data_IF_056476981088
#
_entry.id   IF_056476981088
#
_cell.length_a   1.000
_cell.length_b   1.000
_cell.length_c   1.000
_cell.angle_alpha   90.00
_cell.angle_beta   90.00
_cell.angle_gamma   90.00
#
_symmetry.space_group_name_H-M   'P 1'
#
loop_
_entity.id
_entity.type
_entity.pdbx_description
1 polymer ?
#
# COMPACT_ATOMS: atom_id res chain seq x y z
N UNK A 1 3.28 24.12 15.36
CA UNK A 1 1.79 23.74 15.70
C UNK A 1 1.56 23.80 14.41
N UNK A 2 1.31 22.67 13.60
CA UNK A 2 0.51 22.59 12.10
C UNK A 2 -1.12 21.85 12.82
N UNK A 3 -1.45 23.00 11.95
CA UNK A 3 -3.59 22.29 12.43
C UNK A 3 -3.37 20.98 11.78
N UNK A 4 -4.94 20.45 12.88
CA UNK A 4 -5.69 18.53 12.15
C UNK A 4 -5.76 19.18 10.80
N UNK A 5 -5.05 18.49 9.76
CA UNK A 5 -5.44 18.53 8.60
C UNK A 5 -6.99 17.59 8.19
N UNK A 6 -7.42 16.81 9.16
CA UNK A 6 -8.68 16.59 8.98
C UNK A 6 -9.37 16.86 10.29
N UNK A 7 -10.95 17.24 10.38
CA UNK A 7 -11.72 17.64 11.24
C UNK A 7 -12.30 16.42 11.19
N UNK A 8 -12.40 15.20 12.01
CA UNK A 8 -13.65 14.10 12.01
C UNK A 8 -14.63 14.17 11.98
N UNK A 9 -15.45 15.02 11.38
CA UNK A 9 -16.87 15.13 11.43
C UNK A 9 -17.54 13.14 12.35
N UNK A 10 -17.57 13.31 13.07
CA UNK A 10 -18.34 12.30 13.46
C UNK A 10 -19.88 12.63 13.41
N UNK A 11 -20.36 13.09 12.37
CA UNK A 11 -21.58 12.77 11.93
C UNK A 11 -21.90 11.82 11.51
N UNK A 12 -22.45 10.67 12.06
CA UNK A 12 -23.59 9.70 12.10
C UNK A 12 -23.42 8.71 11.08
N UNK A 13 -23.01 7.55 10.57
CA UNK A 13 -23.51 6.62 9.80
C UNK A 13 -24.91 6.88 8.67
N UNK A 14 -25.19 8.36 8.53
CA UNK A 14 -25.38 8.86 7.14
C UNK A 14 -25.81 7.33 6.43
N UNK A 15 -26.14 7.13 5.40
CA UNK A 15 -26.79 6.35 4.64
C UNK A 15 -25.60 6.66 3.18
N UNK A 16 -24.43 6.67 3.75
CA UNK A 16 -23.63 7.80 2.29
C UNK A 16 -24.04 7.35 0.72
N UNK A 17 -24.95 7.63 0.24
CA UNK A 17 -25.26 6.98 -1.41
C UNK A 17 -23.85 7.31 -1.68
N UNK A 18 -23.26 6.24 -2.41
CA UNK A 18 -21.98 6.60 -3.43
C UNK A 18 -21.92 7.85 -4.76
N UNK A 19 -21.00 8.30 -4.66
CA UNK A 19 -21.04 9.56 -5.36
C UNK A 19 -20.80 8.86 -7.00
N UNK A 20 -21.25 9.70 -8.08
CA UNK A 20 -20.95 9.34 -9.45
C UNK A 20 -19.99 9.19 -9.86
N UNK A 21 -18.76 9.59 -8.89
CA UNK A 21 -17.55 9.36 -9.20
C UNK A 21 -17.03 7.96 -8.60
N UNK A 22 -17.69 7.86 -7.15
CA UNK A 22 -17.00 6.54 -6.76
C UNK A 22 -17.80 5.40 -7.19
N UNK A 23 -19.16 5.22 -8.05
CA UNK A 23 -19.62 4.49 -8.96
C UNK A 23 -19.03 4.12 -10.27
N UNK A 24 -18.21 5.24 -10.92
CA UNK A 24 -18.26 5.20 -12.46
C UNK A 24 -16.93 5.78 -13.09
N UNK A 25 -16.82 6.88 -12.38
CA UNK A 25 -15.64 8.11 -13.01
C UNK A 25 -14.34 7.55 -11.79
N UNK A 26 -14.28 6.91 -10.85
CA UNK A 26 -12.95 6.40 -10.45
C UNK A 26 -12.03 5.62 -11.01
N UNK A 27 -12.52 4.42 -11.68
CA UNK A 27 -12.27 3.18 -12.63
C UNK A 27 -11.52 4.31 -13.69
N UNK A 28 -12.68 5.02 -14.00
CA UNK A 28 -11.88 5.71 -15.28
C UNK A 28 -10.89 6.90 -15.29
N UNK A 29 -10.94 7.64 -14.14
CA UNK A 29 -9.80 8.10 -13.47
C UNK A 29 -8.45 7.18 -13.18
N UNK A 30 -8.67 6.36 -12.81
CA UNK A 30 -7.56 4.95 -12.70
C UNK A 30 -6.81 5.00 -13.94
N UNK A 31 -7.74 4.09 -14.78
CA UNK A 31 -7.00 3.79 -16.04
C UNK A 31 -6.33 5.13 -17.06
N UNK A 32 -7.20 5.97 -17.25
CA UNK A 32 -6.55 7.22 -17.86
C UNK A 32 -5.00 7.38 -16.92
N UNK A 33 -5.57 7.76 -15.46
CA UNK A 33 -3.96 8.12 -14.98
C UNK A 33 -3.40 7.18 -15.90
N UNK A 34 -3.07 5.57 -15.41
CA UNK A 34 -2.31 4.85 -15.54
C UNK A 34 -2.03 5.01 -16.86
N UNK A 35 -2.43 5.25 -17.82
CA UNK A 35 -2.31 5.16 -19.33
C UNK A 35 -1.31 6.72 -20.07
N UNK A 36 -1.64 7.68 -19.20
CA UNK A 36 -0.73 8.78 -19.35
C UNK A 36 1.08 8.20 -18.44
N UNK A 37 0.61 7.79 -17.68
CA UNK A 37 2.23 7.06 -16.77
C UNK A 37 2.83 6.21 -17.89
N UNK A 38 2.20 5.14 -18.03
CA UNK A 38 2.91 4.22 -18.94
C UNK A 38 4.09 4.11 -19.43
N UNK A 39 4.54 5.24 -20.56
CA UNK A 39 5.37 5.14 -21.44
C UNK A 39 6.75 5.31 -20.16
N UNK A 40 6.50 6.31 -20.17
CA UNK A 40 7.70 6.35 -18.51
C UNK A 40 8.08 4.99 -17.51
N UNK A 41 6.28 4.44 -17.00
CA UNK A 41 6.75 3.77 -16.32
C UNK A 41 7.02 2.42 -16.98
N UNK A 42 6.61 1.92 -18.02
CA UNK A 42 7.53 0.62 -18.81
C UNK A 42 8.44 0.20 -18.51
N UNK A 43 9.08 2.03 -19.17
CA UNK A 43 11.03 2.05 -19.14
C UNK A 43 11.83 1.94 -17.87
N UNK A 44 10.89 2.56 -16.67
CA UNK A 44 11.72 2.36 -15.61
C UNK A 44 11.60 0.88 -15.08
N UNK A 45 9.98 -0.15 -15.05
CA UNK A 45 10.33 -1.25 -15.09
C UNK A 45 11.20 -1.91 -15.20
N UNK A 46 10.81 -1.64 -17.04
CA UNK A 46 12.29 -2.81 -17.52
C UNK A 46 13.56 -2.29 -17.32
N UNK A 47 14.14 -1.51 -16.62
CA UNK A 47 15.61 -1.45 -16.35
C UNK A 47 15.50 -1.78 -14.93
N UNK A 48 14.65 -1.34 -13.63
CA UNK A 48 14.79 -2.25 -12.71
C UNK A 48 14.59 -3.41 -12.91
N UNK A 49 14.10 -4.30 -13.68
CA UNK A 49 13.77 -5.70 -13.95
C UNK A 49 15.19 -5.98 -14.07
N UNK A 50 15.75 -5.26 -14.95
CA UNK A 50 17.48 -6.02 -15.75
C UNK A 50 18.53 -6.12 -14.30
N UNK A 51 18.50 -5.09 -13.40
CA UNK A 51 18.97 -4.80 -12.70
C UNK A 51 18.76 -5.84 -11.89
N UNK A 52 17.73 -5.82 -11.49
CA UNK A 52 17.23 -7.25 -10.42
C UNK A 52 17.34 -8.47 -10.57
N UNK A 53 17.44 -8.73 -11.88
CA UNK A 53 17.64 -10.38 -13.08
C UNK A 53 19.23 -10.10 -12.88
N UNK A 54 20.01 -9.29 -13.42
CA UNK A 54 21.80 -9.43 -12.93
C UNK A 54 22.27 -9.66 -11.78
N UNK A 55 21.31 -9.03 -10.73
CA UNK A 55 21.44 -9.40 -9.03
C UNK A 55 21.19 -10.92 -9.15
N UNK A 56 20.45 -11.85 -9.83
CA UNK A 56 20.60 -13.40 -9.88
C UNK A 56 19.13 -13.94 -8.98
N UNK A 57 18.50 -13.29 -9.62
CA UNK A 57 16.95 -13.42 -8.56
C UNK A 57 15.62 -12.96 -9.81
N UNK A 58 14.24 -13.71 -9.66
CA UNK A 58 13.05 -13.45 -9.87
C UNK A 58 13.04 -11.87 -10.03
N UNK A 59 12.71 -10.72 -10.88
CA UNK A 59 12.76 -9.40 -10.85
C UNK A 59 11.59 -8.97 -9.84
N UNK A 60 10.37 -10.14 -10.37
CA UNK A 60 8.89 -9.85 -9.54
C UNK A 60 8.74 -10.75 -8.74
N UNK A 61 7.95 -10.34 -7.33
CA UNK A 61 6.96 -10.77 -6.53
C UNK A 61 5.72 -10.90 -6.37
N UNK A 62 5.16 -11.64 -6.01
CA UNK A 62 3.85 -11.21 -5.01
C UNK A 62 3.21 -12.11 -4.29
N UNK A 63 2.49 -11.41 -3.71
CA UNK A 63 1.81 -11.66 -1.97
C UNK A 63 1.06 -11.61 -2.06
N UNK A 64 0.00 -12.50 -1.51
CA UNK A 64 -1.35 -12.52 -1.63
C UNK A 64 -2.13 -11.69 -0.24
N UNK A 65 -3.23 -10.37 -0.73
CA UNK A 65 -3.59 -9.57 -0.10
C UNK A 65 -4.99 -9.59 -0.21
N UNK A 66 -5.49 -8.81 0.74
CA UNK A 66 -7.12 -8.70 0.61
C UNK A 66 -7.21 -7.53 0.24
N UNK A 67 -8.88 -7.86 -0.48
CA UNK A 67 -9.17 -6.68 -1.30
C UNK A 67 -10.56 -6.42 -1.12
N UNK A 68 -10.99 -5.79 -1.90
CA UNK A 68 -12.33 -5.33 -2.11
C UNK A 68 -13.35 -6.65 -1.70
N UNK A 69 -14.36 -6.32 -0.84
CA UNK A 69 -15.39 -7.72 -0.76
C UNK A 69 -14.59 -8.63 0.22
N UNK A 70 -13.58 -8.15 0.56
CA UNK A 70 -12.66 -9.50 1.23
C UNK A 70 -12.24 -10.46 0.26
N UNK A 71 -12.00 -10.59 -1.01
CA UNK A 71 -11.65 -11.39 -1.77
C UNK A 71 -9.65 -11.05 -1.52
N UNK A 72 -9.37 -12.30 -2.11
CA UNK A 72 -7.96 -11.99 -1.73
C UNK A 72 -7.58 -12.14 -3.53
N UNK A 73 -5.98 -11.41 -3.67
CA UNK A 73 -5.70 -11.15 -5.14
C UNK A 73 -3.80 -11.21 -4.71
N UNK A 74 -3.46 -11.42 -5.77
CA UNK A 74 -1.99 -11.42 -6.16
C UNK A 74 -1.35 -9.69 -5.88
N UNK A 75 -0.82 -9.01 -5.40
CA UNK A 75 -0.38 -7.77 -5.15
C UNK A 75 1.55 -8.05 -5.57
N UNK A 76 1.44 -7.08 -6.49
CA UNK A 76 2.66 -7.75 -7.79
C UNK A 76 3.59 -6.37 -6.74
N UNK A 77 5.02 -6.69 -6.74
CA UNK A 77 6.24 -5.81 -6.40
C UNK A 77 7.01 -6.60 -7.08
N UNK A 78 8.53 -5.46 -7.12
CA UNK A 78 9.68 -6.01 -7.17
C UNK A 78 10.37 -7.00 -6.32
N UNK A 79 11.18 -7.45 -6.20
CA UNK A 79 11.72 -8.39 -5.33
C UNK A 79 12.83 -7.34 -4.68
N UNK A 80 12.88 -6.82 -3.39
CA UNK A 80 13.60 -6.32 -2.38
C UNK A 80 14.53 -7.04 -1.74
N UNK A 81 14.10 -8.37 -1.59
CA UNK A 81 14.73 -9.73 -0.52
C UNK A 81 15.37 -10.54 -0.99
N UNK A 82 16.76 -11.21 -0.60
CA UNK A 82 17.69 -11.85 -0.88
C UNK A 82 16.62 -13.66 -1.21
N UNK A 83 16.80 -14.37 -1.66
CA UNK A 83 15.74 -15.99 -1.95
C UNK A 83 16.00 -16.15 -1.09
N UNK A 84 14.43 -16.95 -0.53
CA UNK A 84 14.01 -17.32 0.64
C UNK A 84 14.35 -17.00 1.95
N UNK A 85 13.63 -15.28 1.58
CA UNK A 85 13.41 -14.54 2.31
C UNK A 85 12.55 -14.69 4.24
N UNK A 86 11.70 -15.48 3.56
CA UNK A 86 11.37 -16.99 4.65
C UNK A 86 11.58 -17.56 5.74
N UNK A 87 12.85 -18.42 5.09
CA UNK A 87 13.47 -19.32 5.90
C UNK A 87 14.48 -18.47 6.48
N UNK A 88 14.77 -17.03 5.94
CA UNK A 88 15.72 -16.74 6.92
C UNK A 88 15.27 -16.15 7.70
N UNK A 89 13.97 -15.20 8.03
CA UNK A 89 13.54 -14.78 9.09
C UNK A 89 13.26 -15.73 10.33
N UNK A 90 12.96 -16.98 9.83
CA UNK A 90 12.80 -18.09 10.58
C UNK A 90 13.81 -17.89 11.36
N UNK A 91 15.13 -18.37 11.18
CA UNK A 91 15.97 -18.29 11.64
C UNK A 91 16.46 -16.84 12.08
N UNK A 92 16.81 -15.82 11.65
CA UNK A 92 16.66 -14.89 12.26
C UNK A 92 16.02 -14.38 14.33
N UNK A 93 14.97 -14.59 13.73
CA UNK A 93 13.93 -14.66 14.81
C UNK A 93 14.01 -15.88 15.72
N UNK A 94 14.78 -16.99 15.19
CA UNK A 94 15.66 -17.67 16.54
C UNK A 94 16.57 -17.71 17.33
N UNK A 95 17.51 -16.93 16.56
CA UNK A 95 19.04 -16.65 16.86
C UNK A 95 18.92 -15.49 17.46
N UNK A 96 18.14 -14.25 17.06
CA UNK A 96 17.84 -12.75 18.17
C UNK A 96 16.27 -12.49 18.54
N UNK A 97 16.50 -12.66 20.20
CA UNK A 97 15.35 -12.89 21.34
C UNK A 97 14.86 -10.29 20.61
N UNK A 98 15.69 -9.68 20.45
CA UNK A 98 15.41 -8.28 20.17
C UNK A 98 14.69 -8.47 19.32
N UNK A 99 15.24 -9.12 18.45
CA UNK A 99 14.67 -9.13 16.34
C UNK A 99 12.87 -9.68 16.72
N UNK A 100 13.25 -10.88 17.92
CA UNK A 100 11.99 -11.59 17.89
C UNK A 100 10.88 -10.78 18.57
N UNK A 101 11.44 -10.07 19.07
CA UNK A 101 10.53 -9.15 20.14
C UNK A 101 9.74 -8.20 19.39
N UNK A 102 10.53 -7.46 18.50
CA UNK A 102 10.64 -6.75 17.78
C UNK A 102 9.24 -6.61 16.42
N UNK A 103 9.58 -8.04 15.84
CA UNK A 103 8.68 -8.78 14.80
C UNK A 103 7.32 -9.33 15.42
N UNK A 104 7.32 -9.21 16.66
CA UNK A 104 5.67 -9.75 17.41
C UNK A 104 4.91 -8.60 17.29
N UNK A 105 5.47 -7.55 17.78
CA UNK A 105 5.14 -6.28 18.43
C UNK A 105 4.53 -5.82 16.56
N UNK A 106 5.33 -5.53 15.62
CA UNK A 106 5.27 -4.66 14.35
C UNK A 106 4.79 -4.91 13.44
N UNK A 107 5.16 -6.35 13.07
CA UNK A 107 5.10 -7.48 11.92
C UNK A 107 6.70 -7.13 10.55
N UNK A 108 7.31 -6.46 11.37
CA UNK A 108 8.79 -5.43 10.56
C UNK A 108 9.71 -5.31 11.36
N UNK A 109 10.92 -5.28 10.82
CA UNK A 109 12.11 -5.30 11.26
C UNK A 109 12.43 -3.84 11.02
N UNK A 110 13.33 -2.56 11.61
CA UNK A 110 13.23 -1.66 11.53
C UNK A 110 14.92 -1.70 10.38
N UNK A 111 15.81 -2.75 10.83
CA UNK A 111 16.69 -2.80 10.30
C UNK A 111 16.37 -4.27 9.68
N UNK A 112 15.90 -4.74 8.45
CA UNK A 112 15.64 -6.03 8.28
C UNK A 112 16.99 -6.62 7.14
N UNK A 113 17.90 -7.49 7.87
CA UNK A 113 18.83 -8.35 6.67
C UNK A 113 18.74 -8.85 5.87
N UNK A 114 17.27 -8.77 5.46
CA UNK A 114 17.00 -10.03 4.34
C UNK A 114 16.48 -8.76 2.99
N UNK A 115 16.87 -7.81 3.28
CA UNK A 115 16.73 -6.80 2.28
C UNK A 115 18.07 -6.39 2.24
N UNK A 116 18.27 -6.67 0.54
CA UNK A 116 19.41 -6.04 -0.21
C UNK A 116 19.22 -4.83 -0.33
N UNK A 117 20.78 -4.34 -0.24
CA UNK A 117 21.00 -2.59 -0.79
C UNK A 117 19.92 -1.85 -1.90
N UNK A 118 20.14 -2.90 -2.95
CA UNK A 118 19.36 -2.26 -3.91
C UNK A 118 17.68 -2.16 -3.48
N UNK A 119 17.69 -3.57 -3.00
CA UNK A 119 15.75 -3.10 -2.46
C UNK A 119 15.51 -2.40 -1.39
N UNK A 120 16.72 -1.71 -1.00
CA UNK A 120 16.67 -0.58 -0.09
C UNK A 120 16.39 0.54 -0.62
N UNK A 121 17.15 0.71 -1.96
CA UNK A 121 17.12 1.98 -2.62
C UNK A 121 15.58 1.87 -3.51
N UNK A 122 14.90 0.65 -3.63
CA UNK A 122 13.60 0.49 -4.55
C UNK A 122 12.80 1.08 -3.12
N UNK A 123 12.94 0.36 -1.73
CA UNK A 123 11.67 0.23 -0.90
C UNK A 123 11.70 2.14 -0.79
N UNK A 124 12.91 2.74 -0.54
CA UNK A 124 13.19 4.03 0.14
C UNK A 124 12.37 4.90 -0.89
N UNK A 125 12.26 4.81 -2.40
CA UNK A 125 11.63 5.83 -3.56
C UNK A 125 10.47 4.94 -3.65
N UNK A 126 9.77 4.25 -3.10
CA UNK A 126 8.60 3.21 -2.99
C UNK A 126 8.56 2.71 -4.97
N UNK A 127 9.94 2.63 -5.84
CA UNK A 127 9.65 2.18 -6.92
C UNK A 127 9.53 0.63 -6.63
N UNK A 128 9.60 -0.35 -5.66
CA UNK A 128 9.04 -1.62 -5.65
C UNK A 128 7.77 -1.67 -5.88
N UNK A 129 6.95 -1.03 -5.41
CA UNK A 129 5.27 -1.00 -5.70
C UNK A 129 5.00 -0.66 -7.39
N UNK A 130 6.21 -0.01 -8.24
CA UNK A 130 5.09 -0.35 -9.68
C UNK A 130 4.79 -1.29 -10.59
N UNK A 131 5.00 -2.15 -9.88
CA UNK A 131 4.37 -3.50 -10.58
C UNK A 131 2.97 -3.76 -10.29
N UNK A 132 2.18 -2.78 -9.22
CA UNK A 132 0.87 -2.67 -8.82
C UNK A 132 0.07 -1.78 -9.61
N UNK A 133 1.03 -1.17 -10.71
CA UNK A 133 -0.16 -0.63 -11.80
C UNK A 133 -0.88 -1.63 -12.55
N UNK A 134 0.17 -3.02 -12.62
CA UNK A 134 -1.05 -4.09 -13.17
C UNK A 134 -1.69 -4.31 -12.23
N UNK A 135 -2.05 -4.39 -11.33
CA UNK A 135 -3.42 -4.80 -10.10
C UNK A 135 -4.14 -3.46 -10.20
N UNK A 136 -3.73 -2.50 -10.91
CA UNK A 136 -4.52 -1.28 -11.05
C UNK A 136 -5.53 -1.48 -12.32
N UNK A 137 -4.60 -2.18 -13.64
CA UNK A 137 -5.47 -2.54 -15.03
C UNK A 137 -5.97 -3.26 -14.72
N UNK A 138 -5.89 -4.38 -14.23
CA UNK A 138 -6.56 -5.68 -13.89
C UNK A 138 -8.01 -5.42 -12.95
N UNK A 139 -8.26 -4.60 -12.19
CA UNK A 139 -8.62 -3.86 -11.45
C UNK A 139 -9.06 -4.38 -10.40
N UNK A 140 -8.32 -5.28 -9.71
CA UNK A 140 -7.89 -5.34 -8.54
C UNK A 140 -7.59 -3.88 -7.46
N UNK A 141 -6.69 -3.53 -7.69
CA UNK A 141 -7.07 -2.15 -7.28
C UNK A 141 -6.83 -0.85 -7.59
N UNK A 142 -7.01 0.41 -7.22
CA UNK A 142 -7.36 1.38 -7.09
C UNK A 142 -5.48 2.09 -7.15
N UNK A 143 -5.54 3.22 -8.28
CA UNK A 143 -4.49 4.09 -7.84
C UNK A 143 -4.49 5.17 -6.38
N UNK A 144 -5.78 4.80 -5.88
CA UNK A 144 -6.16 5.72 -4.15
C UNK A 144 -7.01 4.90 -4.28
N UNK A 145 -6.78 4.48 -2.51
CA UNK A 145 -7.35 3.90 -2.13
C UNK A 145 -7.14 3.06 -0.09
N UNK A 146 -7.25 2.21 0.38
CA UNK A 146 -6.84 1.79 1.73
C UNK A 146 -5.90 1.03 1.60
N UNK A 147 -4.34 0.94 2.17
CA UNK A 147 -3.60 0.61 1.74
C UNK A 147 -3.41 -1.27 2.13
N UNK A 148 -3.52 -2.20 1.29
CA UNK A 148 -3.78 -3.63 1.52
C UNK A 148 -3.02 -4.40 2.32
N UNK A 149 -3.69 -5.08 2.86
CA UNK A 149 -2.91 -5.62 3.78
C UNK A 149 -3.17 -7.60 3.49
N UNK A 150 -2.09 -8.71 4.46
CA UNK A 150 -2.07 -9.90 4.42
C UNK A 150 -3.13 -10.49 4.72
N UNK A 151 -3.86 -11.97 4.38
CA UNK A 151 -4.97 -12.76 5.26
C UNK A 151 -4.77 -12.70 6.24
N UNK A 152 -3.42 -12.72 6.95
CA UNK A 152 -3.23 -13.61 8.65
C UNK A 152 -3.21 -11.84 9.40
N UNK A 153 -3.22 -10.57 8.91
CA UNK A 153 -4.19 -9.66 9.18
C UNK A 153 -5.77 -8.89 9.14
N UNK A 154 -6.36 -10.02 8.80
CA UNK A 154 -7.30 -9.70 8.67
C UNK A 154 -8.31 -9.90 9.87
N UNK A 155 -7.95 -10.64 11.17
CA UNK A 155 -8.47 -10.79 12.00
C UNK A 155 -8.51 -9.68 13.01
N UNK A 156 -7.23 -8.79 12.72
CA UNK A 156 -6.92 -7.80 13.34
C UNK A 156 -6.70 -6.91 12.89
N UNK A 157 -7.78 -6.59 11.91
CA UNK A 157 -8.11 -5.10 11.13
C UNK A 157 -9.77 -4.81 12.09
N UNK A 158 -9.53 -3.53 12.57
CA UNK A 158 -10.72 -3.13 13.06
C UNK A 158 -12.37 -3.36 12.22
N UNK A 159 -13.72 -3.53 12.79
CA UNK A 159 -14.76 -3.81 12.37
C UNK A 159 -14.82 -4.88 11.84
N UNK A 160 -13.81 -5.88 11.76
CA UNK A 160 -13.76 -7.44 10.95
C UNK A 160 -14.77 -7.57 9.13
N UNK A 161 -14.40 -8.88 8.87
CA UNK A 161 -14.99 -9.04 7.47
C UNK A 161 -16.50 -8.30 7.37
N UNK A 162 -16.81 -7.64 6.36
CA UNK A 162 -17.57 -7.05 5.98
C UNK A 162 -18.17 -5.84 6.74
N UNK A 163 -17.93 -5.34 7.59
CA UNK A 163 -18.57 -3.68 8.39
C UNK A 163 -17.51 -3.27 8.45
N UNK A 164 -16.04 -2.99 8.05
CA UNK A 164 -15.11 -1.79 8.08
C UNK A 164 -15.31 -1.16 6.94
N UNK A 165 -15.10 -0.44 6.08
CA UNK A 165 -15.53 0.34 5.14
C UNK A 165 -14.31 0.74 3.89
N UNK A 166 -13.08 -0.55 4.64
CA UNK A 166 -12.19 -0.83 3.82
C UNK A 166 -12.21 -2.07 2.79
N UNK A 167 -13.69 -2.64 3.14
CA UNK A 167 -14.27 -4.00 1.97
C UNK A 167 -14.75 -2.93 1.28
N UNK A 168 -15.26 -1.78 1.42
CA UNK A 168 -16.19 -1.50 0.10
C UNK A 168 -15.11 -0.65 -1.04
N UNK A 169 -14.45 -0.90 -0.57
CA UNK A 169 -13.32 -0.32 -1.74
C UNK A 169 -11.89 -0.48 -2.38
N UNK A 170 -11.91 -0.89 -3.34
CA UNK A 170 -10.51 -1.24 -3.84
C UNK A 170 -9.28 -0.96 -3.33
N UNK A 171 -8.31 -1.36 -2.07
CA UNK A 171 -7.13 -0.90 -2.14
C UNK A 171 -6.38 -0.50 -3.15
N UNK A 172 -5.88 0.85 -2.60
CA UNK A 172 -4.88 1.81 -3.43
C UNK A 172 -3.21 1.60 -3.36
N UNK A 173 -2.74 1.95 -4.61
CA UNK A 173 -1.46 2.00 -4.25
C UNK A 173 -1.11 3.30 -3.68
N UNK A 174 -1.22 3.95 -3.77
CA UNK A 174 -1.70 5.54 -2.20
C UNK A 174 -3.08 5.29 -1.58
N UNK A 175 -2.82 6.30 -0.65
CA UNK A 175 -3.58 6.18 -0.14
C UNK A 175 -4.08 7.86 1.43
N UNK A 176 -4.80 7.83 2.10
CA UNK A 176 -5.40 8.85 2.70
C UNK A 176 -4.21 8.09 4.34
N UNK A 177 -4.00 7.17 4.83
CA UNK A 177 -3.12 6.75 5.48
C UNK A 177 -1.67 6.67 5.16
N UNK A 178 -1.12 6.90 4.06
CA UNK A 178 0.21 6.49 3.15
C UNK A 178 0.90 7.98 3.55
N UNK A 179 -0.26 9.21 3.17
CA UNK A 179 -0.04 10.48 3.21
C UNK A 179 0.45 10.85 4.40
N UNK A 180 -0.70 9.79 5.21
CA UNK A 180 -0.44 10.97 7.12
C UNK A 180 0.76 10.27 7.57
N UNK A 181 0.87 11.38 8.80
CA UNK A 181 1.79 10.87 9.60
C UNK A 181 1.87 9.60 10.30
N UNK A 182 2.04 8.49 9.20
CA UNK A 182 2.20 7.33 9.38
C UNK A 182 3.22 6.55 10.63
N UNK A 183 4.23 7.01 11.00
CA UNK A 183 4.82 6.64 11.49
C UNK A 183 4.77 6.86 13.17
N UNK A 184 3.78 7.28 13.61
CA UNK A 184 3.26 6.81 15.20
C UNK A 184 1.66 5.93 15.56
N UNK A 185 1.54 5.73 13.81
CA UNK A 185 0.14 5.17 13.72
C UNK A 185 0.14 3.18 13.96
N UNK A 186 -0.35 2.72 14.89
CA UNK A 186 -0.60 1.16 14.99
C UNK A 186 -1.31 0.64 13.64
N UNK A 187 -0.99 -0.96 13.71
CA UNK A 187 -1.92 -1.15 12.51
C UNK A 187 -3.75 -0.96 12.54
N UNK A 188 -4.33 -0.72 13.73
CA UNK A 188 -5.38 -0.77 13.76
C UNK A 188 -6.41 0.62 13.65
N UNK A 189 -5.14 1.65 13.77
CA UNK A 189 -5.55 3.28 13.50
C UNK A 189 -5.87 3.09 11.90
N UNK A 190 -5.28 2.83 11.17
CA UNK A 190 -5.20 2.65 9.48
C UNK A 190 -6.98 2.25 9.25
N UNK A 191 -7.97 2.00 10.31
CA UNK A 191 -9.29 2.11 10.17
C UNK A 191 -10.04 3.39 10.12
N UNK A 192 -9.33 3.85 10.73
CA UNK A 192 -10.07 5.38 10.96
C UNK A 192 -9.73 6.06 9.63
N UNK A 193 -8.38 5.97 8.96
CA UNK A 193 -7.67 6.93 7.78
C UNK A 193 -8.96 5.83 6.71
N UNK A 194 -9.17 5.30 6.81
CA UNK A 194 -9.78 3.90 5.37
C UNK A 194 -11.07 4.37 5.21
N UNK A 195 -11.95 5.11 6.98
CA UNK A 195 -13.41 5.28 6.80
C UNK A 195 -13.14 6.33 6.61
N UNK A 196 -12.17 7.47 6.94
CA UNK A 196 -12.26 8.76 6.58
C UNK A 196 -12.16 9.20 5.43
N UNK A 197 -11.29 8.36 4.52
CA UNK A 197 -11.36 8.34 2.89
C UNK A 197 -12.68 7.92 2.18
N UNK A 198 -12.97 6.73 2.79
CA UNK A 198 -14.58 6.20 2.51
C UNK A 198 -15.72 7.53 1.91
N UNK A 199 -15.82 8.26 3.73
CA UNK A 199 -16.64 9.35 3.39
C UNK A 199 -16.36 10.29 2.73
N UNK A 200 -15.45 10.66 2.52
CA UNK A 200 -15.03 11.69 1.43
C UNK A 200 -14.64 11.43 0.27
N UNK A 201 -14.53 10.01 -0.16
CA UNK A 201 -14.22 9.45 -1.66
C UNK A 201 -14.72 10.40 -2.74
N UNK A 202 -14.56 11.09 -3.84
CA UNK A 202 -14.35 11.77 -4.66
C UNK A 202 -13.07 12.06 -5.29
N UNK A 203 -13.01 12.85 -6.52
CA UNK A 203 -11.91 13.45 -7.49
C UNK A 203 -11.10 14.09 -6.82
N UNK A 204 -11.48 15.39 -6.04
CA UNK A 204 -10.63 16.25 -5.37
C UNK A 204 -9.92 15.27 -4.17
N UNK A 205 -10.57 14.86 -3.75
CA UNK A 205 -9.91 14.03 -2.43
C UNK A 205 -8.87 13.43 -3.48
N UNK A 206 -8.87 12.51 -4.26
CA UNK A 206 -8.12 11.24 -4.93
C UNK A 206 -6.46 12.16 -5.24
N UNK A 207 -7.07 13.26 -6.25
CA UNK A 207 -6.08 14.15 -6.63
C UNK A 207 -5.23 15.03 -5.05
N UNK A 208 -5.69 15.31 -4.47
CA UNK A 208 -5.33 15.88 -3.11
C UNK A 208 -4.01 14.88 -2.85
N UNK A 209 -4.37 13.26 -2.62
CA UNK A 209 -3.58 12.50 -1.88
C UNK A 209 -2.71 11.99 -2.87
N UNK A 210 -2.64 11.99 -4.53
CA UNK A 210 -1.40 11.77 -5.29
C UNK A 210 -0.88 13.31 -5.22
N UNK A 211 -1.38 14.01 -5.16
CA UNK A 211 -0.28 15.59 -4.96
C UNK A 211 0.54 15.24 -3.89
N UNK A 212 0.10 14.60 -2.58
CA UNK A 212 1.04 14.64 -1.38
C UNK A 212 1.92 13.27 -1.42
N UNK A 213 1.10 11.87 -2.53
CA UNK A 213 2.28 11.01 -2.20
C UNK A 213 3.72 11.16 -3.25
N UNK A 214 3.57 12.69 -4.50
CA UNK A 214 4.82 13.02 -5.16
C UNK A 214 5.33 13.30 -3.93
N UNK A 215 4.98 14.94 -2.86
CA UNK A 215 6.09 15.05 -2.10
C UNK A 215 5.79 14.07 -1.20
N UNK A 216 5.71 12.83 -0.40
CA UNK A 216 6.49 11.70 -0.36
C UNK A 216 7.60 10.94 -0.52
N UNK A 217 7.57 10.32 -1.81
CA UNK A 217 8.52 10.14 -2.68
C UNK A 217 9.47 11.01 -2.74
N UNK A 218 9.05 12.16 -3.40
CA UNK A 218 10.46 13.02 -3.25
C UNK A 218 11.54 13.14 -1.58
N UNK A 219 10.47 13.24 -0.56
CA UNK A 219 11.26 13.40 0.31
C UNK A 219 11.96 12.04 0.72
N UNK A 220 12.15 10.77 0.04
CA UNK A 220 12.39 9.37 0.24
C UNK A 220 11.95 8.87 1.64
N UNK A 221 10.33 9.44 2.04
CA UNK A 221 10.11 8.70 3.06
C UNK A 221 8.93 7.97 2.97
N UNK A 222 9.51 6.47 2.04
CA UNK A 222 8.93 5.17 1.55
C UNK A 222 9.44 4.76 2.53
N UNK A 223 8.51 3.47 3.16
CA UNK A 223 9.25 2.40 4.32
C UNK A 223 8.51 1.12 3.50
#
# INVERSE_FOLDING_TARGET
MAAPLFEFRNDALSLHRPSYYATHGKRLFDLALVAVMLPAVVSVIAIIALFTAIGGGQPFYSQMRVGRDGETFRCWKFRTMIPDADAALARILAEDPVLAAEWRQTQKLRRDPRVTRFGAFLRKSSLDELPQLWNVVTGTMSIVGPRPFTPDQQDIYPGGRGYADYYRMHPGLTGLWQVSPRNRSSFAERAVYDSAYFVQLGLLMDLRIILRTVGVVLRGTGV
#
